data_IF_280608055190
#
_entry.id   IF_280608055190
#
_cell.length_a   1.000
_cell.length_b   1.000
_cell.length_c   1.000
_cell.angle_alpha   90.00
_cell.angle_beta   90.00
_cell.angle_gamma   90.00
#
_symmetry.space_group_name_H-M   'P 1'
#
loop_
_entity.id
_entity.type
_entity.pdbx_description
1 polymer ?
#
# COMPACT_ATOMS: atom_id res chain seq x y z
N UNK A 1 19.15 -0.28 -7.54
CA UNK A 1 18.99 0.03 -5.71
C UNK A 1 18.66 -1.57 -5.26
N UNK A 2 19.33 -1.59 -4.19
CA UNK A 2 19.05 -3.28 -3.33
C UNK A 2 17.75 -3.50 -2.78
N UNK A 3 16.50 -2.75 -3.23
CA UNK A 3 15.75 -3.03 -2.51
C UNK A 3 15.00 -4.52 -2.84
N UNK A 4 13.87 -5.02 -1.72
CA UNK A 4 13.38 -6.07 -2.40
C UNK A 4 11.97 -6.04 -2.83
N UNK A 5 11.28 -5.07 -2.39
CA UNK A 5 9.96 -4.52 -2.52
C UNK A 5 10.18 -3.14 -2.47
N UNK A 6 8.67 -2.33 -3.00
CA UNK A 6 8.58 -0.95 -2.35
C UNK A 6 6.92 -1.28 -1.82
N UNK A 7 6.93 -0.45 -0.38
CA UNK A 7 5.96 -0.10 -0.01
C UNK A 7 4.91 1.02 -0.28
N UNK A 8 4.14 0.80 -0.27
CA UNK A 8 3.29 2.41 -0.69
C UNK A 8 2.42 1.95 0.99
N UNK A 9 2.30 3.39 1.36
CA UNK A 9 1.95 3.41 2.95
C UNK A 9 0.82 4.81 2.62
N UNK A 10 -0.12 4.69 3.26
CA UNK A 10 -1.45 5.77 2.89
C UNK A 10 -1.38 6.93 4.07
N UNK A 11 -0.90 6.65 5.42
CA UNK A 11 -0.97 7.11 6.85
C UNK A 11 0.54 7.63 7.22
N UNK A 12 0.57 8.60 7.48
CA UNK A 12 1.97 9.03 7.81
C UNK A 12 2.23 8.55 9.85
N UNK A 13 1.39 8.39 10.38
CA UNK A 13 1.44 7.72 11.62
C UNK A 13 1.77 6.32 11.34
N UNK A 14 1.28 5.39 10.69
CA UNK A 14 1.23 4.05 10.40
C UNK A 14 2.95 3.84 9.53
N UNK A 15 3.51 4.46 8.53
CA UNK A 15 4.89 4.82 8.39
C UNK A 15 5.62 5.32 9.57
N UNK A 16 5.44 5.76 10.67
CA UNK A 16 6.30 6.62 11.71
C UNK A 16 6.39 5.19 12.25
N UNK A 17 5.21 4.64 12.41
CA UNK A 17 5.39 2.79 13.44
C UNK A 17 5.90 1.90 12.63
N UNK A 18 6.01 1.24 11.62
CA UNK A 18 6.64 0.67 11.02
C UNK A 18 7.87 0.75 11.01
N UNK A 19 8.11 2.08 10.99
CA UNK A 19 9.99 2.45 11.31
C UNK A 19 10.57 2.59 12.79
N UNK A 20 9.43 2.62 13.30
CA UNK A 20 9.87 2.18 14.71
C UNK A 20 10.16 0.85 15.32
N UNK A 21 9.14 0.19 14.54
CA UNK A 21 9.21 -1.05 14.46
C UNK A 21 10.34 -2.63 14.20
N UNK A 22 11.24 -1.21 13.20
CA UNK A 22 12.43 -1.90 12.80
C UNK A 22 12.15 -3.13 11.23
N UNK A 23 11.30 -2.58 11.01
CA UNK A 23 10.89 -2.87 9.73
C UNK A 23 11.93 -3.55 8.49
N UNK A 24 12.84 -2.83 8.82
CA UNK A 24 14.08 -2.93 7.83
C UNK A 24 14.91 -3.94 8.15
N UNK A 25 14.88 -4.14 9.46
CA UNK A 25 15.51 -5.55 10.25
C UNK A 25 15.02 -6.24 9.94
N UNK A 26 13.95 -6.96 10.08
CA UNK A 26 12.62 -7.64 9.75
C UNK A 26 12.47 -8.64 8.10
N UNK A 27 12.18 -7.61 7.07
CA UNK A 27 11.86 -7.99 5.94
C UNK A 27 12.98 -7.24 5.01
N UNK A 28 14.47 -6.65 5.14
CA UNK A 28 15.52 -6.46 4.85
C UNK A 28 15.05 -5.13 3.73
N UNK A 29 16.20 -4.66 3.22
CA UNK A 29 16.52 -3.41 2.28
C UNK A 29 14.85 -2.83 1.58
N UNK A 30 14.14 -2.09 1.88
CA UNK A 30 12.61 -1.73 0.91
C UNK A 30 12.84 -0.32 0.83
N UNK A 31 11.91 -0.14 -0.37
CA UNK A 31 11.33 1.36 -0.67
C UNK A 31 10.23 1.34 -0.06
N UNK A 32 10.19 2.36 1.07
CA UNK A 32 8.69 2.76 1.37
C UNK A 32 8.51 4.02 0.96
N UNK A 33 7.22 4.18 0.76
CA UNK A 33 6.83 5.70 0.05
C UNK A 33 5.48 6.38 0.55
N UNK A 34 5.32 7.33 1.76
CA UNK A 34 4.09 7.51 1.82
C UNK A 34 3.39 8.75 1.67
N UNK A 35 1.96 8.77 1.52
CA UNK A 35 1.44 9.97 1.20
C UNK A 35 0.56 10.76 2.48
N UNK A 36 0.20 11.73 2.30
CA UNK A 36 -0.81 12.81 3.33
C UNK A 36 -2.28 12.65 2.96
N UNK A 37 -2.85 10.98 3.23
CA UNK A 37 -4.04 10.54 2.90
C UNK A 37 -4.46 9.84 1.59
N UNK A 38 -5.37 10.29 0.79
CA UNK A 38 -5.70 10.18 -0.95
C UNK A 38 -4.31 10.21 -1.71
N UNK A 39 -4.56 9.31 -2.83
CA UNK A 39 -2.97 9.71 -3.53
C UNK A 39 -3.05 10.76 -4.09
N UNK A 40 -2.14 11.55 -3.89
CA UNK A 40 -1.81 12.34 -5.23
C UNK A 40 -0.94 12.25 -6.03
N UNK A 41 -0.68 13.67 -7.06
CA UNK A 41 -0.29 12.97 -8.11
C UNK A 41 1.21 12.86 -8.38
N UNK A 42 1.79 13.20 -7.51
CA UNK A 42 3.52 13.21 -6.84
C UNK A 42 3.59 11.83 -6.78
N UNK A 43 3.19 11.55 -5.74
CA UNK A 43 3.22 9.62 -5.23
C UNK A 43 2.55 8.96 -6.53
N UNK A 44 1.64 9.39 -7.32
CA UNK A 44 1.08 8.22 -8.12
C UNK A 44 2.58 8.21 -9.23
N UNK A 45 2.49 9.58 -9.54
CA UNK A 45 3.90 9.37 -10.83
C UNK A 45 4.92 8.39 -10.40
N UNK A 46 5.69 8.69 -9.11
CA UNK A 46 6.91 7.91 -8.59
C UNK A 46 6.07 6.66 -8.68
N UNK A 47 5.30 5.84 -8.25
CA UNK A 47 5.07 4.95 -7.79
C UNK A 47 4.96 3.96 -9.00
N UNK A 48 4.30 4.65 -10.17
CA UNK A 48 4.43 4.43 -11.76
C UNK A 48 5.54 4.70 -12.64
N UNK A 49 6.87 5.99 -12.15
CA UNK A 49 7.75 5.28 -12.75
C UNK A 49 8.55 4.22 -12.12
N UNK A 50 8.73 3.53 -10.83
CA UNK A 50 9.21 2.52 -9.93
C UNK A 50 8.63 1.35 -10.88
N UNK A 51 7.18 1.16 -10.93
CA UNK A 51 7.05 0.01 -11.99
C UNK A 51 7.09 -0.47 -12.93
N UNK A 52 7.43 1.09 -13.81
CA UNK A 52 7.71 0.62 -14.87
C UNK A 52 9.07 0.50 -15.90
N UNK A 53 10.08 0.66 -14.79
CA UNK A 53 10.95 0.64 -14.76
C UNK A 53 11.50 -0.86 -14.45
N UNK A 54 10.49 -1.43 -13.72
CA UNK A 54 10.63 -2.84 -13.50
C UNK A 54 10.55 -3.71 -14.95
N UNK A 55 9.13 -3.42 -15.28
CA UNK A 55 8.49 -3.96 -16.41
C UNK A 55 9.50 -3.99 -17.86
N UNK A 56 10.55 -2.90 -18.02
CA UNK A 56 11.53 -2.90 -18.91
C UNK A 56 12.47 -3.21 -18.87
N UNK A 57 13.03 -4.01 -17.03
CA UNK A 57 14.38 -4.27 -16.99
C UNK A 57 13.28 -6.06 -17.97
N UNK A 58 12.50 -6.30 -17.26
CA UNK A 58 11.87 -7.85 -17.71
C UNK A 58 11.83 -8.03 -19.20
N UNK A 59 11.98 -7.06 -20.40
CA UNK A 59 11.37 -7.09 -21.51
C UNK A 59 12.91 -7.44 -22.26
N UNK A 60 14.05 -6.89 -21.59
CA UNK A 60 15.40 -6.71 -21.88
C UNK A 60 16.32 -7.90 -21.38
N UNK A 61 15.18 -8.80 -20.29
CA UNK A 61 16.24 -10.29 -19.86
C UNK A 61 15.22 -10.99 -20.23
N UNK A 62 13.83 -11.23 -21.16
CA UNK A 62 13.17 -12.36 -21.38
C UNK A 62 13.96 -12.67 -22.78
N UNK A 63 15.18 -12.61 -23.24
CA UNK A 63 16.18 -12.83 -24.25
C UNK A 63 17.05 -13.75 -24.06
N UNK A 64 17.66 -13.79 -22.56
CA UNK A 64 18.44 -14.19 -22.02
C UNK A 64 18.82 -14.52 -20.84
N UNK A 65 18.06 -15.25 -20.20
CA UNK A 65 17.98 -15.53 -18.59
C UNK A 65 17.66 -17.13 -18.41
N UNK A 66 18.98 -17.99 -18.84
CA UNK A 66 19.18 -19.13 -17.76
C UNK A 66 19.90 -18.69 -16.63
N UNK A 67 19.32 -19.06 -15.25
CA UNK A 67 20.45 -19.26 -14.42
C UNK A 67 20.42 -17.87 -13.50
N UNK A 68 19.62 -16.75 -13.07
CA UNK A 68 19.94 -16.54 -11.64
C UNK A 68 17.98 -15.60 -11.12
N UNK A 69 17.82 -16.06 -10.05
CA UNK A 69 16.40 -15.86 -9.80
C UNK A 69 16.71 -14.51 -9.45
N UNK A 70 16.40 -13.54 -9.76
CA UNK A 70 16.25 -12.18 -9.40
C UNK A 70 14.94 -11.61 -9.65
N UNK A 71 14.76 -11.63 -8.05
CA UNK A 71 13.19 -11.38 -8.19
C UNK A 71 12.15 -10.29 -8.29
N UNK A 72 11.61 -10.30 -9.08
CA UNK A 72 10.54 -9.05 -9.43
C UNK A 72 10.25 -8.40 -8.32
N UNK A 73 10.64 -6.69 -7.86
CA UNK A 73 10.74 -6.22 -7.08
C UNK A 73 9.35 -5.71 -6.52
N UNK A 74 8.26 -6.19 -5.90
CA UNK A 74 6.92 -6.05 -5.98
C UNK A 74 6.48 -4.90 -5.62
N UNK A 75 5.16 -4.12 -5.95
CA UNK A 75 4.68 -3.20 -5.54
C UNK A 75 3.97 -3.33 -4.75
N UNK A 76 3.63 -3.33 -3.34
CA UNK A 76 2.75 -3.10 -2.25
C UNK A 76 2.22 -2.47 -1.61
N UNK A 77 0.87 -2.53 -1.41
CA UNK A 77 0.40 -1.21 -1.25
C UNK A 77 -0.38 -1.64 0.63
N UNK A 78 -0.36 -0.54 1.39
CA UNK A 78 -0.68 -1.15 2.74
C UNK A 78 -1.57 0.44 3.04
N UNK A 79 -2.53 0.09 2.31
CA UNK A 79 -4.04 0.70 2.42
C UNK A 79 -4.75 0.66 3.65
N UNK A 80 -5.01 1.96 4.35
CA UNK A 80 -6.43 2.01 5.44
C UNK A 80 -5.68 0.33 6.79
N UNK A 81 -4.47 1.39 7.27
CA UNK A 81 -4.56 0.52 9.16
C UNK A 81 -4.73 1.89 9.39
N UNK A 82 -5.69 2.21 9.99
CA UNK A 82 -5.57 3.92 10.58
C UNK A 82 -5.90 3.40 12.51
N UNK A 83 -4.82 3.47 13.05
CA UNK A 83 -4.69 3.30 14.77
C UNK A 83 -6.03 4.11 15.22
N UNK A 84 -6.86 5.05 14.55
CA UNK A 84 -7.16 5.98 15.52
C UNK A 84 -8.84 5.32 16.16
N UNK A 85 -8.65 4.10 15.86
CA UNK A 85 -9.13 2.80 16.50
C UNK A 85 -8.69 3.31 17.94
N UNK A 86 -7.71 3.95 18.37
CA UNK A 86 -6.60 4.20 19.99
C UNK A 86 -8.98 4.81 20.78
N UNK A 87 -8.67 6.00 20.03
CA UNK A 87 -9.87 6.52 20.93
C UNK A 87 -10.74 5.97 20.48
N UNK A 88 -11.78 5.38 19.41
CA UNK A 88 -12.83 4.30 19.65
C UNK A 88 -12.65 3.10 20.20
N UNK A 89 -11.33 2.44 20.86
CA UNK A 89 -10.93 1.22 21.14
C UNK A 89 -11.54 1.90 22.83
N UNK A 90 -10.93 2.99 23.04
CA UNK A 90 -11.07 3.65 24.58
C UNK A 90 -12.40 3.68 24.96
N UNK A 91 -13.42 3.83 24.08
CA UNK A 91 -14.91 3.97 24.04
C UNK A 91 -15.84 3.08 24.04
N UNK A 92 -14.78 1.54 23.18
CA UNK A 92 -14.89 0.27 23.35
C UNK A 92 -14.83 -0.47 24.83
N UNK A 93 -13.87 -0.67 25.03
CA UNK A 93 -13.65 -0.95 26.36
C UNK A 93 -14.07 -0.69 27.53
N UNK A 94 -15.06 0.74 27.25
CA UNK A 94 -16.28 0.95 27.80
C UNK A 94 -17.67 0.44 28.16
N UNK A 95 -17.57 -0.04 26.53
CA UNK A 95 -19.02 -0.50 26.51
C UNK A 95 -19.06 -2.27 26.53
N UNK A 96 -20.26 -2.85 26.83
CA UNK A 96 -20.22 -4.09 27.39
C UNK A 96 -19.66 -5.82 26.31
N UNK A 97 -19.37 -6.29 26.96
CA UNK A 97 -18.60 -7.48 25.94
C UNK A 97 -19.14 -7.98 24.89
N UNK A 98 -21.04 -7.83 25.30
CA UNK A 98 -22.05 -8.45 24.15
C UNK A 98 -22.02 -6.80 22.65
N UNK A 99 -21.23 -6.03 22.97
CA UNK A 99 -21.11 -5.45 21.72
C UNK A 99 -20.10 -5.33 21.19
N UNK A 100 -19.10 -5.58 21.64
CA UNK A 100 -17.47 -6.13 20.70
C UNK A 100 -17.02 -6.88 19.77
N UNK A 101 -18.09 -7.75 19.81
CA UNK A 101 -17.99 -8.72 18.43
C UNK A 101 -18.85 -8.13 17.40
N UNK A 102 -19.81 -7.71 17.38
CA UNK A 102 -20.88 -6.75 16.28
C UNK A 102 -19.71 -5.74 15.62
N UNK A 103 -19.58 -4.72 16.77
CA UNK A 103 -19.35 -3.10 16.53
C UNK A 103 -17.24 -4.03 16.12
N UNK A 104 -16.56 -4.80 16.46
CA UNK A 104 -15.68 -5.64 15.49
C UNK A 104 -16.04 -5.85 14.26
N UNK A 105 -17.06 -6.84 14.03
CA UNK A 105 -17.37 -6.80 12.57
C UNK A 105 -17.99 -5.38 11.48
N UNK A 106 -18.70 -4.79 12.20
CA UNK A 106 -18.76 -3.29 11.56
C UNK A 106 -17.48 -2.63 11.14
N UNK A 107 -16.16 -2.60 12.47
CA UNK A 107 -14.98 -1.63 11.85
C UNK A 107 -14.26 -2.58 11.27
N UNK A 108 -14.14 -4.16 11.07
CA UNK A 108 -13.61 -4.79 10.26
C UNK A 108 -13.71 -4.39 9.03
N UNK A 109 -15.07 -4.40 8.58
CA UNK A 109 -16.13 -4.21 7.28
C UNK A 109 -16.11 -2.95 7.56
N UNK A 110 -16.19 -2.47 8.28
CA UNK A 110 -15.44 -0.85 7.73
C UNK A 110 -14.06 -0.39 7.36
N UNK A 111 -13.54 -1.29 7.30
CA UNK A 111 -12.07 -1.36 7.21
C UNK A 111 -11.61 -1.66 6.04
N UNK A 112 -11.88 -0.36 5.30
CA UNK A 112 -12.53 0.49 4.80
C UNK A 112 -13.15 0.45 2.90
N UNK A 113 -14.26 1.07 2.69
CA UNK A 113 -14.38 1.14 1.15
C UNK A 113 -12.76 2.48 1.09
N UNK A 114 -12.61 2.93 1.76
CA UNK A 114 -11.81 4.05 1.54
C UNK A 114 -9.80 3.82 1.32
N UNK A 115 -9.66 2.04 1.94
CA UNK A 115 -8.59 1.67 1.46
C UNK A 115 -8.97 0.99 0.31
N UNK A 116 -10.07 0.45 -0.27
CA UNK A 116 -10.13 -0.15 -1.52
C UNK A 116 -10.67 1.06 -2.52
N UNK A 117 -11.04 2.00 -2.21
CA UNK A 117 -10.90 3.38 -3.47
C UNK A 117 -9.61 3.79 -3.85
N UNK A 118 -8.25 3.51 -2.70
CA UNK A 118 -7.07 4.26 -2.83
C UNK A 118 -6.53 3.22 -3.39
N UNK A 119 -6.66 2.20 -3.21
CA UNK A 119 -5.82 1.17 -3.93
C UNK A 119 -7.10 1.02 -5.38
N UNK A 120 -8.03 1.34 -6.07
CA UNK A 120 -8.44 1.41 -7.02
C UNK A 120 -7.49 3.10 -8.00
N UNK A 121 -7.24 4.12 -7.36
CA UNK A 121 -7.24 4.90 -7.73
C UNK A 121 -5.70 4.92 -8.29
N UNK A 122 -4.68 4.10 -7.45
CA UNK A 122 -3.27 3.69 -7.65
C UNK A 122 -3.40 2.70 -8.66
N UNK A 123 -4.24 1.60 -8.91
CA UNK A 123 -4.61 0.13 -9.50
C UNK A 123 -5.32 0.84 -10.97
N UNK A 124 -6.49 1.64 -10.92
CA UNK A 124 -6.91 2.23 -12.36
C UNK A 124 -7.17 3.52 -12.32
N UNK A 125 -6.60 4.45 -11.29
CA UNK A 125 -6.77 5.97 -12.18
C UNK A 125 -7.97 6.75 -11.08
N UNK A 126 -8.06 7.98 -11.11
CA UNK A 126 -8.75 8.55 -10.88
C UNK A 126 -9.61 9.07 -12.04
N UNK A 127 -11.02 9.51 -11.38
CA UNK A 127 -12.16 9.64 -12.74
C UNK A 127 -11.80 11.52 -12.52
N UNK A 128 -11.21 12.09 -11.99
CA UNK A 128 -11.05 13.82 -11.42
C UNK A 128 -9.87 13.85 -12.63
N UNK A 129 -9.10 12.72 -13.08
CA UNK A 129 -7.73 12.74 -13.92
C UNK A 129 -8.01 11.83 -15.19
N UNK A 130 -8.40 11.42 -15.53
CA UNK A 130 -9.16 10.77 -16.54
C UNK A 130 -8.46 10.87 -17.26
N UNK A 131 -7.85 12.06 -18.03
CA UNK A 131 -6.76 12.19 -19.27
C UNK A 131 -5.50 11.54 -18.81
N UNK A 132 -4.86 11.72 -17.96
CA UNK A 132 -3.51 11.39 -17.03
C UNK A 132 -3.45 9.84 -16.44
N UNK A 133 -4.79 9.40 -16.67
CA UNK A 133 -4.45 7.87 -15.94
C UNK A 133 -4.12 6.61 -16.28
N UNK A 134 -3.20 6.73 -17.91
CA UNK A 134 -2.65 6.08 -18.49
C UNK A 134 -0.91 6.16 -17.63
N UNK A 135 -0.76 7.38 -17.43
CA UNK A 135 0.53 8.10 -16.74
C UNK A 135 0.31 7.96 -15.27
N UNK A 136 -0.60 7.49 -14.89
CA UNK A 136 -1.29 7.60 -13.24
C UNK A 136 -0.97 6.49 -12.33
N UNK A 137 -1.28 5.31 -13.18
CA UNK A 137 -2.17 4.21 -12.38
C UNK A 137 -0.91 3.36 -12.57
N UNK A 138 -0.52 2.86 -11.65
CA UNK A 138 0.18 1.42 -11.74
C UNK A 138 -0.51 -0.07 -11.34
N UNK A 139 -1.17 -0.26 -12.67
CA UNK A 139 -2.02 -1.74 -12.77
C UNK A 139 -1.27 -3.07 -11.90
N UNK A 140 -0.28 -2.98 -11.53
CA UNK A 140 0.40 -4.21 -11.11
C UNK A 140 0.50 -3.87 -9.53
N UNK A 141 0.29 -3.32 -8.89
CA UNK A 141 0.31 -2.79 -7.27
C UNK A 141 -0.91 -4.04 -6.58
N UNK A 142 0.37 -4.25 -5.67
CA UNK A 142 -0.83 -5.81 -4.87
C UNK A 142 -0.85 -4.85 -3.24
N UNK A 143 -2.35 -5.39 -3.43
CA UNK A 143 -2.85 -4.99 -1.71
C UNK A 143 -2.25 -5.75 -1.04
N UNK A 144 -1.88 -5.54 0.36
CA UNK A 144 -1.05 -6.89 1.47
C UNK A 144 -2.02 -7.03 2.63
N UNK A 145 -3.07 -5.90 2.47
CA UNK A 145 -4.09 -6.22 3.70
C UNK A 145 -5.26 -6.57 3.35
N UNK A 146 -6.18 -7.59 4.20
CA UNK A 146 -5.99 -8.22 5.87
C UNK A 146 -6.41 -9.52 5.36
N UNK A 147 -5.56 -10.61 5.39
CA UNK A 147 -5.77 -11.93 5.60
C UNK A 147 -6.22 -12.24 7.01
#
# INVERSE_FOLDING_TARGET
TNAKFVLVIEKEATFQHLLSSGILKQFGPCIIITGKGYPDVATRQLVKVLGDHQRNKDNLRGSMASSRSESWMPILGFFDNDPYGGSFFSIFYSLSPSSHHFLMFITRTLLTIAGIEILSIYKFGSQAMSFDNENLATTNIKWIGLH
#
